data_IF_928403342686
#
_entry.id   IF_928403342686
#
_cell.length_a   1.000
_cell.length_b   1.000
_cell.length_c   1.000
_cell.angle_alpha   90.00
_cell.angle_beta   90.00
_cell.angle_gamma   90.00
#
_symmetry.space_group_name_H-M   'P 1'
#
loop_
_entity.id
_entity.type
_entity.pdbx_description
1 polymer ?
#
# COMPACT_ATOMS: atom_id res chain seq x y z
N UNK A 1 6.11 17.64 -24.43
CA UNK A 1 5.81 17.96 -23.54
C UNK A 1 4.71 17.34 -22.90
N UNK A 2 3.53 17.59 -23.39
CA UNK A 2 1.97 17.15 -22.84
C UNK A 2 2.01 15.90 -22.41
N UNK A 3 2.34 15.02 -22.99
CA UNK A 3 2.46 13.58 -22.54
C UNK A 3 2.93 13.45 -21.38
N UNK A 4 4.17 13.68 -20.99
CA UNK A 4 5.14 13.06 -20.31
C UNK A 4 4.29 13.60 -18.88
N UNK A 5 3.89 15.03 -18.53
CA UNK A 5 3.18 15.47 -17.52
C UNK A 5 1.52 14.41 -17.21
N UNK A 6 1.48 14.72 -18.27
CA UNK A 6 -0.24 13.50 -17.53
C UNK A 6 -0.26 12.40 -17.31
N UNK A 7 1.20 11.60 -17.44
CA UNK A 7 1.03 10.17 -16.94
C UNK A 7 1.50 10.55 -15.05
N UNK A 8 1.82 11.57 -14.75
CA UNK A 8 2.36 12.08 -13.66
C UNK A 8 1.10 11.69 -12.21
N UNK A 9 -0.17 11.11 -12.36
CA UNK A 9 -1.32 11.32 -11.87
C UNK A 9 -2.15 10.34 -11.58
N UNK A 10 -1.87 8.92 -12.13
CA UNK A 10 -2.48 8.10 -11.59
C UNK A 10 -1.26 7.17 -10.80
N UNK A 11 -1.07 6.65 -9.45
CA UNK A 11 -0.44 5.63 -8.97
C UNK A 11 -0.80 4.24 -9.48
N UNK A 12 -0.05 3.48 -10.04
CA UNK A 12 -0.21 1.91 -10.91
C UNK A 12 -0.27 1.29 -9.60
N UNK A 13 -0.66 1.34 -8.07
CA UNK A 13 -0.59 0.51 -7.32
C UNK A 13 -1.87 0.31 -6.95
N UNK A 14 -2.95 0.70 -7.55
CA UNK A 14 -4.47 0.44 -7.54
C UNK A 14 -5.44 0.51 -8.94
N UNK A 15 -4.86 -0.09 -9.59
CA UNK A 15 -5.72 -0.47 -11.09
C UNK A 15 -6.67 -1.52 -11.19
N UNK A 16 -7.54 -1.99 -10.79
CA UNK A 16 -8.91 -3.31 -10.35
C UNK A 16 -8.32 -3.72 -11.81
N UNK A 17 -8.66 -2.74 -13.26
CA UNK A 17 -8.71 -3.53 -14.76
C UNK A 17 -7.43 -3.84 -15.24
N UNK A 18 -6.49 -3.63 -14.56
CA UNK A 18 -5.23 -4.84 -14.95
C UNK A 18 -5.55 -6.19 -14.59
N UNK A 19 -4.93 -7.14 -15.86
CA UNK A 19 -5.49 -8.12 -16.02
C UNK A 19 -5.04 -9.39 -14.74
N UNK A 20 -4.72 -8.83 -14.13
CA UNK A 20 -4.81 -9.92 -12.41
C UNK A 20 -6.56 -10.14 -12.23
N UNK A 21 -7.90 -9.48 -12.84
CA UNK A 21 -8.50 -9.77 -12.12
C UNK A 21 -9.39 -11.76 -12.82
N UNK A 22 -8.81 -12.07 -13.91
CA UNK A 22 -8.66 -13.18 -14.41
C UNK A 22 -8.52 -14.09 -13.33
N UNK A 23 -7.76 -13.76 -12.53
CA UNK A 23 -6.62 -14.61 -11.31
C UNK A 23 -7.53 -14.91 -10.24
N UNK A 24 -8.57 -13.21 -10.06
CA UNK A 24 -9.29 -13.22 -8.49
C UNK A 24 -11.15 -14.00 -9.10
N UNK A 25 -11.43 -13.98 -10.11
CA UNK A 25 -12.33 -14.56 -10.06
C UNK A 25 -12.96 -15.50 -8.92
N UNK A 26 -12.10 -16.69 -8.22
CA UNK A 26 -12.37 -17.38 -7.76
C UNK A 26 -13.09 -16.94 -6.41
N UNK A 27 -14.23 -17.25 -5.24
CA UNK A 27 -14.51 -16.50 -4.34
C UNK A 27 -13.37 -16.54 -3.34
N UNK A 28 -12.70 -17.23 -3.27
CA UNK A 28 -11.52 -17.99 -1.93
C UNK A 28 -10.16 -17.27 -2.39
N UNK A 29 -9.87 -17.25 -3.62
CA UNK A 29 -8.77 -16.30 -4.03
C UNK A 29 -9.00 -14.82 -3.75
N UNK A 30 -9.90 -14.53 -4.61
CA UNK A 30 -10.67 -13.12 -4.21
C UNK A 30 -10.59 -12.84 -2.49
N UNK A 31 -11.04 -13.35 -1.42
CA UNK A 31 -11.24 -13.23 -0.07
C UNK A 31 -9.85 -13.56 0.29
N UNK A 32 -8.72 -14.56 0.04
CA UNK A 32 -7.40 -14.33 0.06
C UNK A 32 -6.43 -13.28 -0.20
N UNK A 33 -7.09 -12.55 -1.32
CA UNK A 33 -6.41 -11.33 -2.12
C UNK A 33 -6.40 -10.37 -0.94
N UNK A 34 -7.85 -9.97 -0.62
CA UNK A 34 -8.23 -9.07 0.23
C UNK A 34 -7.58 -8.77 1.48
N UNK A 35 -7.31 -10.10 2.09
CA UNK A 35 -6.79 -10.81 3.38
C UNK A 35 -4.98 -10.30 2.77
N UNK A 36 -4.18 -10.14 1.91
CA UNK A 36 -3.03 -9.92 2.09
C UNK A 36 -2.69 -8.95 1.54
N UNK A 37 -3.63 -7.38 0.99
CA UNK A 37 -3.82 -6.16 1.05
C UNK A 37 -2.97 -5.37 2.42
N UNK A 38 -2.19 -4.33 2.29
CA UNK A 38 -1.48 -3.83 2.92
C UNK A 38 -3.06 -3.28 4.15
N UNK A 39 -2.49 -3.45 5.43
CA UNK A 39 -4.09 -2.97 6.65
C UNK A 39 -3.48 -1.77 6.64
N UNK A 40 -4.57 -1.37 7.63
CA UNK A 40 -4.93 0.37 7.94
C UNK A 40 -3.28 1.04 8.56
N UNK A 41 -2.95 0.00 9.86
CA UNK A 41 -2.18 0.76 9.67
C UNK A 41 -0.53 0.69 9.73
N UNK A 42 -0.46 -0.47 8.48
CA UNK A 42 0.35 0.05 7.08
C UNK A 42 0.68 1.58 6.14
N UNK A 43 -1.09 2.18 5.98
CA UNK A 43 -1.13 2.89 5.19
C UNK A 43 -0.79 4.35 6.62
N UNK A 44 -1.09 3.98 7.95
CA UNK A 44 -0.84 5.11 8.96
C UNK A 44 0.65 4.73 9.35
N UNK A 45 1.68 4.12 8.59
CA UNK A 45 3.11 4.08 9.27
C UNK A 45 3.58 5.07 7.84
N UNK A 46 4.51 6.02 8.43
CA UNK A 46 5.44 7.36 8.24
C UNK A 46 6.66 6.65 8.34
N UNK A 47 7.52 6.30 7.30
CA UNK A 47 9.10 6.05 7.51
C UNK A 47 9.63 7.05 7.97
N UNK A 48 11.02 7.36 8.89
CA UNK A 48 11.93 7.86 9.11
C UNK A 48 12.78 8.45 7.97
N UNK A 49 13.32 9.48 8.34
CA UNK A 49 14.22 9.82 7.28
C UNK A 49 15.74 8.74 6.94
N UNK A 50 16.02 8.03 7.93
CA UNK A 50 16.85 7.07 7.84
C UNK A 50 16.59 5.74 6.94
N UNK A 51 15.47 5.57 6.87
CA UNK A 51 14.31 4.76 5.86
C UNK A 51 14.09 5.26 4.94
N UNK A 52 14.34 6.45 4.48
CA UNK A 52 13.72 6.93 3.16
C UNK A 52 15.53 6.99 2.26
N UNK A 53 16.21 7.77 2.88
CA UNK A 53 17.76 8.01 1.89
C UNK A 53 18.44 7.55 3.33
N UNK A 54 20.13 6.90 2.74
CA UNK A 54 20.86 7.12 3.40
C UNK A 54 22.22 8.25 2.52
N UNK A 55 22.23 9.28 2.92
CA UNK A 55 23.31 10.19 2.45
C UNK A 55 24.77 10.14 2.89
N UNK A 56 25.69 10.21 2.08
CA UNK A 56 27.08 9.96 1.72
C UNK A 56 28.03 11.48 1.52
N UNK A 57 28.96 11.55 1.81
CA UNK A 57 29.96 12.64 1.60
C UNK A 57 29.62 13.10 0.37
N UNK A 58 29.24 12.03 -0.59
CA UNK A 58 29.38 12.22 -2.02
C UNK A 58 28.08 12.14 -2.85
N UNK A 59 27.34 13.29 -3.32
CA UNK A 59 25.86 12.46 -3.50
C UNK A 59 25.51 11.79 -4.12
N UNK A 60 26.27 11.29 -5.01
CA UNK A 60 26.36 10.11 -6.13
C UNK A 60 26.45 9.16 -5.36
N UNK A 61 26.82 8.57 -3.85
CA UNK A 61 26.98 7.77 -3.41
C UNK A 61 25.97 7.09 -2.54
N UNK A 62 24.89 8.27 -2.37
CA UNK A 62 23.55 8.35 -2.06
C UNK A 62 22.73 7.35 -2.13
N UNK A 63 22.19 6.45 -0.98
CA UNK A 63 21.48 5.91 -1.84
C UNK A 63 19.88 5.62 -0.82
N UNK A 64 18.85 5.97 -1.47
CA UNK A 64 17.90 6.31 -1.72
C UNK A 64 16.92 4.77 -1.31
N UNK A 65 15.81 4.72 -0.68
CA UNK A 65 15.18 3.46 -0.75
C UNK A 65 13.72 2.99 -0.67
N UNK A 66 13.05 4.82 -0.72
CA UNK A 66 12.08 5.38 -0.96
C UNK A 66 11.85 6.24 -2.15
N UNK A 67 11.01 5.81 -2.93
CA UNK A 67 10.93 7.35 -3.88
C UNK A 67 10.04 8.12 -4.22
N UNK A 68 8.34 6.98 -3.91
CA UNK A 68 7.22 7.89 -4.48
C UNK A 68 7.13 8.73 -3.43
N UNK A 69 6.62 9.78 -3.90
CA UNK A 69 6.30 11.33 -2.99
C UNK A 69 7.84 11.93 -2.51
N UNK A 70 8.38 11.57 -2.18
CA UNK A 70 9.80 12.00 -1.43
C UNK A 70 10.46 12.78 -2.27
N UNK A 71 10.86 13.88 -0.99
CA UNK A 71 11.72 15.10 -1.68
C UNK A 71 13.40 14.60 -2.43
N UNK A 72 13.39 14.54 -3.55
CA UNK A 72 14.61 14.50 -4.17
C UNK A 72 16.07 15.20 -3.73
N UNK A 73 17.11 14.73 -3.92
CA UNK A 73 18.02 16.07 -3.41
C UNK A 73 18.56 16.42 -4.87
N UNK A 74 19.36 17.60 -4.35
CA UNK A 74 19.41 18.43 -5.64
C UNK A 74 20.37 17.42 -6.45
N UNK A 75 21.21 16.63 -6.37
CA UNK A 75 21.72 15.86 -7.24
C UNK A 75 20.85 14.77 -8.27
N UNK A 76 19.89 14.40 -7.52
CA UNK A 76 18.62 13.40 -7.79
C UNK A 76 17.91 14.13 -9.49
N UNK A 77 17.24 15.31 -8.87
CA UNK A 77 16.62 16.52 -9.45
C UNK A 77 17.55 16.37 -10.55
N UNK A 78 18.69 17.09 -10.88
CA UNK A 78 19.93 17.56 -12.27
C UNK A 78 19.86 15.86 -12.65
N UNK A 79 20.41 15.02 -12.16
CA UNK A 79 20.37 13.51 -12.55
C UNK A 79 18.77 13.30 -13.85
N UNK A 80 18.19 13.75 -12.94
CA UNK A 80 16.49 13.30 -13.38
C UNK A 80 16.49 14.07 -14.87
N UNK A 81 17.00 15.49 -14.70
CA UNK A 81 16.72 16.37 -16.00
C UNK A 81 17.91 15.90 -16.76
N UNK A 82 19.01 15.93 -16.86
CA UNK A 82 19.94 15.10 -17.45
C UNK A 82 19.20 13.84 -18.35
N UNK A 83 18.70 13.31 -17.54
CA UNK A 83 18.41 11.81 -18.31
C UNK A 83 16.96 11.94 -19.20
N UNK A 84 16.12 12.99 -18.93
CA UNK A 84 15.17 13.36 -19.80
C UNK A 84 15.44 14.45 -20.95
N UNK A 85 16.31 15.18 -21.10
CA UNK A 85 16.96 15.87 -21.83
C UNK A 85 17.82 14.76 -22.97
N UNK A 86 18.70 13.76 -22.66
CA UNK A 86 19.22 12.39 -23.23
C UNK A 86 18.05 11.97 -24.29
N UNK A 87 16.25 11.33 -23.51
CA UNK A 87 15.70 10.86 -23.77
C UNK A 87 14.72 11.82 -25.21
N UNK A 88 14.72 13.15 -24.79
CA UNK A 88 14.58 13.65 -25.99
C UNK A 88 15.37 14.07 -26.99
N UNK A 89 16.49 13.56 -26.91
CA UNK A 89 17.74 14.05 -28.04
C UNK A 89 17.40 12.92 -28.78
N UNK A 90 17.33 11.56 -27.70
CA UNK A 90 17.45 10.31 -28.87
C UNK A 90 15.70 10.17 -29.43
N UNK A 91 14.49 10.75 -28.83
CA UNK A 91 13.58 11.08 -29.75
C UNK A 91 13.80 11.66 -31.30
N UNK A 92 14.32 13.17 -30.91
CA UNK A 92 14.25 13.61 -32.26
C UNK A 92 15.10 13.00 -33.07
N UNK A 93 16.55 11.83 -32.99
CA UNK A 93 16.80 11.36 -33.82
C UNK A 93 16.12 9.91 -33.98
N UNK A 94 14.86 10.25 -33.87
CA UNK A 94 14.06 8.75 -34.60
C UNK A 94 14.69 7.57 -33.92
N UNK A 95 15.73 7.89 -33.14
CA UNK A 95 16.36 6.14 -32.44
C UNK A 95 15.86 5.90 -30.95
N UNK A 96 14.27 6.39 -30.54
CA UNK A 96 13.63 5.56 -29.09
C UNK A 96 12.71 4.55 -30.06
N UNK A 97 13.06 3.28 -29.12
CA UNK A 97 11.63 2.43 -29.69
C UNK A 97 11.23 1.86 -28.44
N UNK A 98 10.75 2.71 -27.36
CA UNK A 98 10.77 2.61 -25.85
C UNK A 98 9.43 3.68 -25.92
N UNK A 99 8.23 3.62 -25.41
CA UNK A 99 7.36 4.25 -25.23
C UNK A 99 7.12 3.81 -23.48
N UNK A 100 7.43 5.19 -22.44
CA UNK A 100 6.58 4.60 -21.19
C UNK A 100 5.41 4.52 -21.25
N UNK A 101 5.20 3.41 -20.22
CA UNK A 101 3.88 3.00 -20.86
C UNK A 101 3.33 4.04 -19.52
N UNK A 102 1.65 3.93 -19.42
CA UNK A 102 0.93 5.24 -18.85
C UNK A 102 1.22 4.92 -16.72
N UNK A 103 1.23 3.87 -16.84
CA UNK A 103 1.69 3.61 -15.68
C UNK A 103 3.10 3.43 -14.40
N UNK A 104 3.98 3.98 -15.76
CA UNK A 104 5.36 4.54 -15.54
C UNK A 104 5.43 5.74 -14.95
N UNK A 105 5.79 5.75 -13.41
CA UNK A 105 5.84 6.45 -12.92
C UNK A 105 7.57 7.41 -12.81
N UNK A 106 7.49 8.98 -12.41
CA UNK A 106 8.85 8.84 -12.19
C UNK A 106 10.09 8.78 -11.64
N UNK A 107 9.26 7.98 -10.06
CA UNK A 107 9.90 7.00 -8.69
C UNK A 107 10.76 5.70 -9.82
N UNK A 108 9.69 5.30 -10.40
CA UNK A 108 10.48 4.23 -11.52
C UNK A 108 11.77 4.60 -12.24
N UNK A 109 12.09 5.98 -13.24
CA UNK A 109 12.74 6.03 -13.47
C UNK A 109 14.29 6.32 -12.64
N UNK A 110 13.79 7.12 -11.13
CA UNK A 110 14.81 7.29 -10.65
C UNK A 110 15.85 5.88 -10.09
N UNK A 111 14.52 4.89 -9.38
CA UNK A 111 14.96 3.39 -9.10
C UNK A 111 16.35 3.19 -10.23
N UNK A 112 16.15 3.57 -11.42
CA UNK A 112 16.77 2.44 -12.35
C UNK A 112 18.17 3.53 -12.73
N UNK A 113 17.88 4.93 -12.49
CA UNK A 113 19.15 5.68 -12.58
C UNK A 113 19.91 5.51 -11.67
N UNK A 114 19.70 5.44 -9.90
CA UNK A 114 20.42 4.42 -8.95
C UNK A 114 20.83 3.30 -9.14
N UNK A 115 19.93 2.81 -9.53
CA UNK A 115 20.60 0.67 -9.72
C UNK A 115 21.69 1.09 -10.85
N UNK A 116 21.95 2.01 -12.10
CA UNK A 116 23.00 1.58 -12.66
C UNK A 116 23.90 3.28 -12.48
N UNK A 117 23.59 3.37 -11.29
CA UNK A 117 24.82 4.44 -11.10
C UNK A 117 25.17 5.67 -12.02
N UNK A 118 24.00 5.91 -12.37
CA UNK A 118 23.14 7.48 -13.39
C UNK A 118 23.75 7.23 -14.61
N UNK A 119 24.18 5.72 -15.01
CA UNK A 119 24.68 5.63 -16.55
C UNK A 119 23.71 5.67 -17.63
N UNK A 120 23.20 6.34 -18.14
CA UNK A 120 22.30 7.02 -19.37
C UNK A 120 21.79 5.71 -20.10
N UNK A 121 22.97 4.96 -20.87
CA UNK A 121 22.56 4.38 -21.79
C UNK A 121 21.86 2.69 -21.17
N UNK A 122 22.69 2.48 -19.89
CA UNK A 122 22.38 1.17 -19.18
C UNK A 122 20.63 1.75 -18.39
N UNK A 123 20.49 2.55 -18.01
CA UNK A 123 19.31 2.83 -17.87
C UNK A 123 18.01 2.55 -18.76
N UNK A 124 18.61 3.36 -19.71
CA UNK A 124 17.57 3.08 -21.26
C UNK A 124 17.27 1.53 -21.48
N UNK A 125 18.66 1.09 -21.83
CA UNK A 125 18.13 -0.04 -22.18
C UNK A 125 17.40 -1.20 -20.72
N UNK A 126 17.33 -1.06 -19.38
CA UNK A 126 17.18 -1.87 -18.44
C UNK A 126 15.60 -1.52 -18.43
N UNK A 127 15.37 -0.47 -18.70
CA UNK A 127 13.87 0.65 -18.78
C UNK A 127 13.07 -0.51 -19.85
N UNK A 128 13.43 -0.80 -21.35
CA UNK A 128 13.09 -1.06 -22.18
C UNK A 128 12.70 -2.74 -21.58
N UNK A 129 14.17 -3.20 -21.22
CA UNK A 129 13.94 -4.73 -20.95
C UNK A 129 12.67 -4.92 -19.57
N UNK A 130 12.86 -4.01 -18.76
CA UNK A 130 11.84 -3.84 -17.50
C UNK A 130 10.15 -4.17 -18.03
N UNK A 131 10.19 -3.32 -19.09
CA UNK A 131 8.44 -2.95 -19.92
C UNK A 131 7.77 -4.03 -20.45
N UNK A 132 8.73 -4.77 -21.37
CA UNK A 132 9.10 -6.23 -21.91
C UNK A 132 8.78 -7.13 -21.03
N UNK A 133 9.13 -7.24 -19.94
CA UNK A 133 9.05 -8.34 -18.99
C UNK A 133 8.11 -8.57 -18.16
N UNK A 134 7.73 -7.27 -18.11
CA UNK A 134 6.47 -6.62 -17.25
C UNK A 134 5.04 -6.96 -17.94
N UNK A 135 5.04 -6.97 -19.27
CA UNK A 135 3.68 -7.14 -20.01
C UNK A 135 3.82 -8.69 -19.91
N UNK A 136 5.14 -9.45 -20.61
CA UNK A 136 5.22 -11.01 -20.33
C UNK A 136 4.50 -11.59 -19.39
N UNK A 137 5.34 -11.34 -18.03
CA UNK A 137 4.62 -11.56 -17.06
C UNK A 137 3.20 -11.54 -16.16
N UNK A 138 2.59 -10.59 -16.76
CA UNK A 138 1.07 -10.33 -16.36
C UNK A 138 0.44 -11.39 -17.63
N UNK A 139 0.78 -11.87 -18.36
CA UNK A 139 0.25 -12.74 -19.47
C UNK A 139 -0.42 -13.68 -18.42
N UNK A 140 -1.48 -14.69 -18.94
CA UNK A 140 -2.56 -15.67 -18.43
C UNK A 140 -1.85 -16.80 -17.64
N UNK A 141 -1.89 -16.39 -16.07
CA UNK A 141 -1.78 -17.87 -15.19
C UNK A 141 -2.51 -19.04 -15.29
N UNK A 142 -1.81 -20.06 -15.93
CA UNK A 142 -2.34 -21.29 -15.99
C UNK A 142 -2.26 -22.12 -14.82
N UNK A 143 -2.75 -23.54 -15.02
CA UNK A 143 -2.72 -24.21 -13.79
C UNK A 143 -1.62 -24.54 -13.25
N UNK A 144 -0.51 -24.77 -14.40
CA UNK A 144 1.10 -24.88 -14.17
C UNK A 144 1.85 -23.79 -13.39
N UNK A 145 1.52 -22.21 -13.58
CA UNK A 145 1.90 -21.63 -13.33
C UNK A 145 1.63 -21.16 -11.55
N UNK A 146 0.23 -21.85 -11.69
CA UNK A 146 -0.63 -21.59 -10.08
C UNK A 146 0.06 -22.48 -9.23
N UNK A 147 0.33 -23.98 -9.55
CA UNK A 147 0.99 -24.90 -8.96
C UNK A 147 2.07 -24.88 -8.32
N UNK A 148 3.27 -23.63 -9.23
CA UNK A 148 4.72 -23.19 -8.70
C UNK A 148 4.51 -22.42 -7.94
N UNK A 149 3.34 -21.38 -7.37
CA UNK A 149 3.04 -20.59 -6.96
C UNK A 149 2.70 -20.88 -5.40
N UNK A 150 2.26 -22.06 -5.20
CA UNK A 150 1.88 -22.54 -4.20
C UNK A 150 2.83 -23.76 -3.81
N UNK A 151 3.87 -24.60 -4.39
CA UNK A 151 4.85 -25.40 -4.26
C UNK A 151 6.33 -24.98 -3.53
N UNK A 152 6.18 -23.74 -2.74
CA UNK A 152 7.32 -23.45 -2.11
C UNK A 152 8.42 -22.90 -2.48
N UNK A 153 8.08 -22.56 -3.97
CA UNK A 153 9.49 -22.03 -4.64
C UNK A 153 9.52 -20.33 -3.89
N UNK A 154 8.77 -19.57 -4.51
CA UNK A 154 8.60 -18.29 -3.88
C UNK A 154 7.23 -18.28 -2.88
N UNK A 155 7.77 -17.45 -1.20
CA UNK A 155 6.63 -17.52 -1.05
C UNK A 155 6.85 -16.00 0.34
N UNK A 156 6.21 -15.46 0.55
CA UNK A 156 6.12 -14.18 1.73
C UNK A 156 5.96 -14.92 3.12
N UNK A 157 6.54 -14.60 4.08
CA UNK A 157 6.58 -14.81 5.42
C UNK A 157 6.63 -13.46 6.44
N UNK A 158 5.60 -12.94 6.73
CA UNK A 158 5.64 -12.19 7.05
C UNK A 158 6.16 -11.02 6.82
N UNK A 159 6.21 -9.81 7.99
CA UNK A 159 6.44 -8.71 7.46
C UNK A 159 7.68 -8.17 8.67
N UNK A 160 9.01 -6.78 8.38
CA UNK A 160 9.82 -6.84 9.46
C UNK A 160 9.29 -5.60 10.10
N UNK A 161 9.96 -5.05 11.14
CA UNK A 161 9.38 -4.51 11.88
C UNK A 161 9.44 -2.97 10.92
N UNK A 162 9.66 -2.42 10.12
CA UNK A 162 8.79 -1.75 9.26
C UNK A 162 8.08 -1.84 8.16
N UNK A 163 7.10 -2.95 8.40
CA UNK A 163 6.33 -3.53 7.60
C UNK A 163 6.69 -3.59 6.02
N UNK A 164 7.60 -4.57 6.26
CA UNK A 164 8.55 -4.80 5.00
C UNK A 164 8.39 -6.04 4.52
N UNK A 165 7.55 -6.63 3.55
CA UNK A 165 7.22 -8.01 3.43
C UNK A 165 8.77 -8.83 3.57
N UNK A 166 8.95 -9.90 4.02
CA UNK A 166 10.15 -11.19 3.97
C UNK A 166 9.94 -12.00 3.04
N UNK A 167 10.36 -12.00 1.85
CA UNK A 167 10.29 -13.20 0.59
C UNK A 167 11.09 -14.01 1.11
N UNK A 168 10.74 -14.99 0.79
CA UNK A 168 11.57 -16.33 0.90
C UNK A 168 11.92 -17.03 -0.75
N UNK A 169 12.91 -17.70 -1.05
CA UNK A 169 12.82 -18.50 -2.49
C UNK A 169 13.47 -19.73 -1.92
N UNK A 170 13.38 -20.63 -2.03
CA UNK A 170 13.54 -22.14 -1.60
C UNK A 170 14.52 -23.24 -3.07
N UNK A 171 15.66 -22.93 -2.85
CA UNK A 171 16.14 -23.50 -4.69
C UNK A 171 16.40 -24.77 -4.47
N UNK A 172 15.58 -25.40 -3.53
CA UNK A 172 15.64 -27.08 -3.58
C UNK A 172 14.25 -27.37 -4.36
N UNK A 173 13.05 -26.38 -4.36
CA UNK A 173 11.95 -26.45 -4.82
C UNK A 173 12.12 -26.31 -6.44
N UNK A 174 12.98 -25.61 -6.78
CA UNK A 174 13.46 -25.27 -8.67
C UNK A 174 13.78 -26.69 -8.58
N UNK A 175 14.82 -26.93 -8.00
CA UNK A 175 15.17 -28.49 -8.80
C UNK A 175 14.14 -29.82 -8.49
N UNK A 176 12.92 -29.73 -7.61
CA UNK A 176 12.37 -30.76 -7.16
C UNK A 176 11.13 -30.25 -8.62
N UNK A 177 10.44 -29.01 -9.09
CA UNK A 177 10.00 -28.47 -9.97
C UNK A 177 10.47 -29.22 -10.88
N UNK A 178 11.90 -28.77 -11.24
CA UNK A 178 12.25 -29.41 -13.11
C UNK A 178 12.66 -30.97 -12.76
N UNK A 179 13.28 -31.38 -12.19
CA UNK A 179 14.01 -32.87 -12.30
C UNK A 179 12.68 -33.75 -12.04
N UNK A 180 11.98 -33.76 -11.09
CA UNK A 180 10.87 -34.53 -10.95
C UNK A 180 9.16 -34.08 -11.46
N UNK A 181 8.93 -32.97 -11.58
CA UNK A 181 7.89 -32.82 -12.15
C UNK A 181 7.84 -32.36 -13.71
N UNK A 182 8.99 -32.03 -14.29
CA UNK A 182 8.55 -31.58 -15.60
C UNK A 182 8.37 -30.33 -15.52
N UNK A 183 8.90 -29.28 -14.47
CA UNK A 183 8.74 -27.63 -15.49
C UNK A 183 9.77 -27.28 -15.87
N UNK A 184 10.00 -26.11 -16.67
CA UNK A 184 10.48 -25.51 -17.30
C UNK A 184 11.65 -24.42 -16.73
N UNK A 185 12.44 -23.47 -16.63
CA UNK A 185 12.80 -22.75 -16.12
C UNK A 185 12.49 -21.36 -16.47
N UNK A 186 11.37 -21.57 -18.00
CA UNK A 186 10.68 -20.35 -18.14
C UNK A 186 9.56 -19.82 -17.53
N UNK A 187 9.06 -21.22 -16.87
CA UNK A 187 7.49 -21.34 -16.18
C UNK A 187 7.67 -21.30 -14.27
N UNK A 188 9.16 -21.42 -13.92
CA UNK A 188 9.75 -20.90 -12.63
C UNK A 188 9.95 -19.69 -13.05
N UNK A 189 10.17 -19.08 -13.96
CA UNK A 189 11.16 -17.44 -13.96
C UNK A 189 9.49 -17.02 -14.17
N UNK A 190 8.20 -17.27 -15.20
CA UNK A 190 7.22 -16.78 -14.97
C UNK A 190 6.65 -16.42 -13.85
N UNK A 191 6.98 -17.60 -12.79
CA UNK A 191 5.62 -17.83 -11.65
C UNK A 191 6.52 -16.65 -10.71
N UNK A 192 7.82 -16.66 -10.67
CA UNK A 192 8.79 -15.35 -10.18
C UNK A 192 8.18 -14.52 -10.19
N UNK A 193 8.30 -13.73 -11.31
CA UNK A 193 8.34 -12.71 -12.05
C UNK A 193 6.72 -12.43 -11.90
N UNK A 194 6.01 -13.19 -11.88
CA UNK A 194 4.08 -12.90 -11.28
C UNK A 194 4.08 -12.54 -10.01
N UNK A 195 4.97 -13.34 -9.06
CA UNK A 195 4.52 -12.89 -7.55
C UNK A 195 5.29 -12.08 -7.19
N UNK A 196 6.64 -11.50 -7.83
CA UNK A 196 7.35 -9.97 -7.30
C UNK A 196 6.82 -8.94 -7.53
N UNK A 197 5.79 -8.57 -9.05
CA UNK A 197 4.91 -8.08 -9.30
C UNK A 197 3.86 -8.15 -8.58
N UNK A 198 3.00 -9.16 -8.13
CA UNK A 198 1.76 -9.00 -7.30
C UNK A 198 2.51 -8.43 -6.06
N UNK A 199 3.50 -8.31 -5.10
CA UNK A 199 4.24 -7.95 -4.32
C UNK A 199 4.10 -6.59 -4.24
N UNK A 200 4.56 -5.98 -5.79
CA UNK A 200 4.85 -4.48 -5.87
C UNK A 200 3.70 -3.63 -5.74
N UNK A 201 2.30 -4.81 -6.62
CA UNK A 201 1.21 -4.00 -6.92
C UNK A 201 0.36 -4.04 -5.58
N UNK A 202 0.44 -4.86 -5.15
CA UNK A 202 -0.46 -5.13 -4.21
C UNK A 202 -0.10 -5.22 -2.59
N UNK A 203 1.59 -5.37 -2.37
CA UNK A 203 1.36 -5.47 -0.84
C UNK A 203 2.67 -4.08 -0.18
N UNK A 204 2.62 -3.44 -1.20
CA UNK A 204 3.56 -2.30 -1.07
C UNK A 204 2.74 -1.10 -0.71
N UNK A 205 3.05 0.20 0.14
CA UNK A 205 2.75 1.39 -0.25
C UNK A 205 3.48 2.32 -0.35
N UNK A 206 3.11 2.74 -1.57
CA UNK A 206 4.21 3.84 -2.09
C UNK A 206 4.22 5.07 -1.37
N UNK A 207 5.39 5.45 -1.39
CA UNK A 207 5.83 6.38 -0.32
C UNK A 207 6.51 6.08 1.02
N UNK A 208 5.64 4.53 1.56
CA UNK A 208 6.12 4.40 2.79
C UNK A 208 6.95 2.97 2.96
N UNK A 209 6.35 1.93 2.47
CA UNK A 209 6.56 0.71 2.43
C UNK A 209 7.20 0.27 1.02
N UNK A 210 8.42 0.47 0.27
CA UNK A 210 8.45 0.16 -1.33
C UNK A 210 9.36 -0.34 -1.57
N UNK A 211 10.09 -0.99 -0.33
CA UNK A 211 11.34 -2.37 -0.48
C UNK A 211 10.70 -3.58 0.51
N UNK A 212 11.91 -5.01 0.44
CA UNK A 212 11.39 -6.21 0.99
C UNK A 212 12.89 -6.59 1.92
N UNK A 213 12.76 -7.29 2.20
CA UNK A 213 13.66 -8.31 2.85
C UNK A 213 13.72 -9.83 1.96
N UNK A 214 14.78 -10.59 1.31
CA UNK A 214 15.19 -11.66 0.79
C UNK A 214 15.93 -12.67 1.65
N UNK A 215 15.33 -13.74 1.41
CA UNK A 215 16.17 -14.60 2.20
C UNK A 215 16.15 -16.07 0.62
N UNK A 216 17.17 -16.37 0.73
CA UNK A 216 17.55 -17.52 -0.26
C UNK A 216 17.94 -18.45 -0.04
N UNK A 217 17.38 -19.74 0.18
CA UNK A 217 18.00 -20.44 0.97
C UNK A 217 18.36 -21.76 -0.30
N UNK A 218 20.05 -21.95 -0.14
CA UNK A 218 20.42 -22.63 -1.12
C UNK A 218 20.50 -24.61 -0.74
N UNK A 219 19.58 -24.72 0.26
CA UNK A 219 19.69 -26.06 1.07
C UNK A 219 19.98 -27.53 -0.50
N UNK A 220 20.61 -28.38 -0.42
CA UNK A 220 20.72 -28.77 -1.51
C UNK A 220 21.51 -28.38 -2.79
N UNK A 221 21.58 -27.48 -3.37
CA UNK A 221 22.36 -27.02 -4.36
C UNK A 221 23.63 -27.33 -4.36
N UNK A 222 23.85 -28.19 -5.59
CA UNK A 222 25.24 -28.60 -6.05
C UNK A 222 25.86 -27.90 -6.70
N UNK A 223 26.91 -27.53 -7.28
CA UNK A 223 27.87 -26.72 -8.57
C UNK A 223 27.42 -27.21 -9.54
N UNK A 224 27.08 -28.05 -9.55
CA UNK A 224 26.52 -28.50 -11.25
C UNK A 224 24.88 -27.46 -11.36
N UNK A 225 24.31 -27.03 -10.40
CA UNK A 225 22.83 -26.60 -10.34
C UNK A 225 22.85 -24.75 -10.35
N UNK A 226 24.06 -24.24 -9.75
CA UNK A 226 24.52 -22.72 -9.80
C UNK A 226 24.05 -21.63 -10.27
N UNK A 227 23.97 -22.31 -11.96
CA UNK A 227 23.24 -21.63 -13.24
C UNK A 227 22.39 -21.09 -13.00
N UNK A 228 21.26 -22.44 -12.60
CA UNK A 228 19.70 -22.31 -11.81
C UNK A 228 19.68 -21.32 -11.04
N UNK A 229 20.28 -21.15 -9.79
CA UNK A 229 20.44 -19.85 -9.13
C UNK A 229 20.68 -18.73 -9.57
N UNK A 230 21.59 -18.90 -10.51
CA UNK A 230 22.25 -17.16 -11.29
C UNK A 230 21.35 -16.81 -11.98
N UNK A 231 20.14 -17.61 -12.86
CA UNK A 231 19.45 -16.90 -13.46
C UNK A 231 18.09 -16.44 -12.24
N UNK A 232 18.07 -17.68 -11.45
CA UNK A 232 16.53 -17.05 -10.37
C UNK A 232 17.10 -15.27 -9.75
N UNK A 233 18.21 -15.35 -9.58
CA UNK A 233 18.43 -14.09 -8.98
C UNK A 233 18.92 -13.33 -10.07
N UNK A 234 19.02 -13.57 -11.23
CA UNK A 234 19.24 -12.58 -12.60
C UNK A 234 17.53 -11.99 -13.01
N UNK A 235 16.06 -13.01 -12.56
CA UNK A 235 14.92 -12.48 -12.45
C UNK A 235 14.83 -11.84 -11.42
N UNK A 236 15.19 -11.97 -10.08
CA UNK A 236 14.73 -11.25 -9.08
C UNK A 236 15.31 -10.05 -9.39
N UNK A 237 16.67 -9.56 -9.85
CA UNK A 237 17.45 -8.49 -9.99
C UNK A 237 16.53 -7.19 -10.83
N UNK A 238 15.54 -7.59 -11.49
CA UNK A 238 14.72 -6.92 -11.94
C UNK A 238 13.79 -5.96 -11.45
N UNK A 239 13.65 -5.93 -10.47
CA UNK A 239 13.07 -5.32 -9.74
C UNK A 239 13.92 -4.45 -8.56
N UNK A 240 13.99 -3.19 -9.36
CA UNK A 240 15.43 -2.11 -8.95
C UNK A 240 15.26 -1.52 -7.55
N UNK A 241 16.16 -1.49 -6.60
CA UNK A 241 16.32 -0.62 -5.66
C UNK A 241 15.39 -0.94 -4.52
N UNK A 242 14.83 -2.40 -4.48
CA UNK A 242 13.13 -2.65 -3.66
C UNK A 242 14.09 -3.73 -2.56
N UNK A 243 15.24 -4.34 -2.48
CA UNK A 243 15.81 -5.12 -1.53
C UNK A 243 16.83 -4.29 -0.75
N UNK A 244 16.44 -5.04 0.30
CA UNK A 244 16.96 -3.82 1.70
C UNK A 244 18.82 -5.04 2.49
N UNK A 245 18.01 -5.85 2.12
CA UNK A 245 19.18 -7.17 2.04
C UNK A 245 18.74 -8.38 1.66
N UNK A 246 19.80 -9.41 1.43
CA UNK A 246 19.43 -10.40 0.81
C UNK A 246 20.62 -11.45 1.64
N UNK A 247 19.82 -12.28 2.58
CA UNK A 247 20.19 -13.22 3.20
C UNK A 247 20.44 -14.51 2.06
N UNK A 248 21.67 -15.35 2.26
CA UNK A 248 21.70 -16.64 1.04
C UNK A 248 22.24 -17.61 2.39
N UNK A 249 21.56 -18.73 2.78
CA UNK A 249 21.56 -19.50 3.59
C UNK A 249 22.17 -20.65 3.10
N UNK A 250 22.61 -21.67 3.88
CA UNK A 250 22.58 -22.90 3.41
C UNK A 250 23.90 -22.97 2.22
N UNK A 251 24.54 -22.28 2.10
CA UNK A 251 25.78 -21.99 1.21
C UNK A 251 27.09 -23.18 1.48
N UNK A 252 27.12 -24.32 0.64
CA UNK A 252 28.17 -25.21 0.62
C UNK A 252 29.41 -24.54 0.39
N UNK A 253 30.43 -25.43 0.95
CA UNK A 253 31.88 -24.08 0.80
C UNK A 253 32.25 -24.81 -0.46
N UNK A 254 32.31 -25.74 -1.45
CA UNK A 254 31.85 -25.54 -2.91
C UNK A 254 31.17 -24.01 -3.63
N UNK A 255 30.02 -24.05 -3.51
CA UNK A 255 28.95 -23.06 -3.63
C UNK A 255 29.43 -21.62 -3.46
N UNK A 256 29.78 -21.92 -2.20
CA UNK A 256 30.52 -20.18 -1.87
C UNK A 256 31.51 -19.55 -2.82
N UNK A 257 32.42 -20.17 -3.26
CA UNK A 257 33.35 -20.05 -4.56
C UNK A 257 32.68 -19.22 -5.90
N UNK A 258 32.07 -20.05 -6.23
CA UNK A 258 30.88 -20.13 -7.31
C UNK A 258 30.40 -18.96 -7.22
N UNK A 259 29.60 -18.62 -5.96
CA UNK A 259 28.93 -17.67 -5.90
C UNK A 259 29.85 -16.38 -6.04
N UNK A 260 30.85 -16.03 -5.70
CA UNK A 260 31.74 -14.93 -5.82
C UNK A 260 31.66 -14.58 -7.69
N UNK A 261 31.60 -15.61 -8.37
CA UNK A 261 31.38 -15.07 -9.84
C UNK A 261 30.20 -14.57 -10.31
N UNK A 262 29.14 -15.08 -9.25
CA UNK A 262 27.78 -14.35 -9.92
C UNK A 262 27.83 -12.93 -8.98
N UNK A 263 28.48 -12.42 -8.01
CA UNK A 263 28.32 -11.79 -7.05
C UNK A 263 29.16 -10.14 -8.21
N UNK A 264 29.92 -11.04 -8.65
CA UNK A 264 30.61 -9.73 -9.66
C UNK A 264 30.23 -9.41 -11.00
N UNK A 265 28.65 -9.72 -11.06
CA UNK A 265 27.61 -9.34 -12.12
C UNK A 265 26.75 -8.46 -11.61
N UNK A 266 26.51 -8.73 -10.75
CA UNK A 266 25.46 -7.71 -9.87
C UNK A 266 25.55 -5.84 -9.90
N UNK A 267 26.50 -5.87 -9.99
CA UNK A 267 27.49 -4.48 -9.49
C UNK A 267 27.24 -4.14 -7.92
N UNK A 268 28.43 -3.26 -7.61
CA UNK A 268 28.97 -3.18 -6.34
C UNK A 268 27.69 -2.85 -4.77
N UNK A 269 26.57 -2.23 -5.76
CA UNK A 269 25.76 -1.92 -4.74
C UNK A 269 24.89 -2.85 -4.35
N UNK A 270 24.53 -3.88 -5.36
CA UNK A 270 23.87 -5.05 -5.21
C UNK A 270 24.56 -5.83 -4.25
N UNK A 271 25.67 -5.99 -4.72
CA UNK A 271 26.90 -6.86 -3.64
C UNK A 271 26.96 -6.51 -2.61
N UNK A 272 26.31 -5.75 -1.96
CA UNK A 272 26.33 -4.59 -0.46
C UNK A 272 25.76 -5.00 0.58
N UNK A 273 24.46 -5.30 -0.43
CA UNK A 273 22.93 -6.13 0.49
C UNK A 273 23.49 -7.64 0.57
N UNK A 274 24.06 -8.06 -0.35
CA UNK A 274 24.10 -9.32 0.04
C UNK A 274 25.23 -10.06 1.71
N UNK A 275 23.71 -10.73 2.34
CA UNK A 275 25.02 -11.47 3.21
C UNK A 275 24.38 -12.80 3.41
N UNK A 276 25.73 -13.49 3.76
CA UNK A 276 25.73 -14.96 3.69
C UNK A 276 26.02 -15.32 5.16
N UNK A 277 25.04 -16.02 5.44
CA UNK A 277 24.43 -16.58 6.80
C UNK A 277 24.58 -18.05 6.93
N UNK A 278 26.29 -18.17 8.15
CA UNK A 278 25.95 -19.70 8.41
C UNK A 278 24.96 -20.27 9.44
N UNK A 279 25.25 -21.46 9.02
CA UNK A 279 24.03 -22.25 10.27
C UNK A 279 24.02 -21.95 11.21
N UNK A 280 25.25 -21.61 11.95
CA UNK A 280 25.39 -21.08 13.43
C UNK A 280 25.30 -19.54 13.60
N UNK A 281 25.28 -18.80 12.39
CA UNK A 281 24.83 -17.31 12.37
C UNK A 281 23.28 -17.08 12.61
N UNK A 282 22.26 -17.69 12.23
CA UNK A 282 20.88 -17.49 11.86
C UNK A 282 20.35 -16.01 12.56
N UNK A 283 21.12 -15.86 13.76
CA UNK A 283 20.62 -14.43 14.58
C UNK A 283 20.73 -13.36 13.87
N UNK A 284 21.53 -13.15 13.09
CA UNK A 284 22.58 -12.17 11.67
C UNK A 284 20.91 -11.52 11.50
N UNK A 285 20.24 -12.09 11.19
CA UNK A 285 19.02 -11.73 10.27
C UNK A 285 17.93 -11.20 11.29
N UNK A 286 18.18 -11.23 12.60
CA UNK A 286 17.39 -10.87 13.99
C UNK A 286 18.10 -9.44 14.18
N UNK A 287 18.84 -9.15 13.60
CA UNK A 287 19.00 -7.18 12.99
C UNK A 287 18.05 -6.70 12.77
N UNK A 288 17.03 -6.97 11.45
CA UNK A 288 15.86 -6.23 10.76
C UNK A 288 14.96 -6.99 11.28
N UNK A 289 14.59 -8.21 11.30
CA UNK A 289 13.43 -8.68 11.08
C UNK A 289 13.27 -9.57 13.13
N UNK A 290 11.97 -9.79 13.26
CA UNK A 290 12.15 -9.99 15.07
C UNK A 290 11.61 -11.91 14.48
N UNK A 291 12.24 -12.05 15.59
CA UNK A 291 12.62 -13.61 15.49
C UNK A 291 11.22 -14.33 15.53
N UNK A 292 10.19 -13.81 16.00
CA UNK A 292 8.50 -14.30 15.18
C UNK A 292 8.70 -14.20 14.19
N UNK A 293 8.66 -13.26 13.68
CA UNK A 293 8.22 -13.20 11.87
C UNK A 293 9.44 -14.16 11.11
N UNK A 294 10.39 -14.99 11.63
CA UNK A 294 11.10 -15.70 11.06
C UNK A 294 10.88 -17.52 11.15
N UNK A 295 10.64 -17.88 10.42
CA UNK A 295 10.62 -19.67 10.99
C UNK A 295 11.25 -19.89 11.25
N UNK A 296 10.99 -21.35 11.75
CA UNK A 296 11.80 -21.80 12.83
C UNK A 296 13.57 -22.35 12.05
N UNK A 297 13.73 -23.04 10.57
CA UNK A 297 14.15 -23.21 9.86
C UNK A 297 15.26 -22.04 9.79
N UNK A 298 14.81 -20.78 9.54
CA UNK A 298 15.80 -19.59 9.67
C UNK A 298 16.33 -19.26 10.97
N UNK A 299 16.07 -19.62 11.70
CA UNK A 299 16.37 -19.17 13.27
C UNK A 299 15.59 -18.64 14.21
N UNK A 300 13.82 -18.70 13.85
CA UNK A 300 13.17 -17.80 14.57
C UNK A 300 12.43 -18.59 15.25
N UNK A 301 11.21 -18.41 15.57
CA UNK A 301 9.88 -19.28 16.32
C UNK A 301 8.82 -19.51 15.42
N UNK A 302 8.63 -18.67 14.28
CA UNK A 302 7.15 -18.80 13.70
C UNK A 302 7.63 -20.49 13.27
N UNK A 303 6.13 -21.00 12.85
CA UNK A 303 5.93 -22.45 12.28
C UNK A 303 6.64 -22.37 10.70
N UNK A 304 7.29 -23.65 10.56
CA UNK A 304 7.88 -23.29 9.23
C UNK A 304 6.28 -23.40 8.17
N UNK A 305 6.42 -23.09 7.19
CA UNK A 305 5.16 -23.46 6.16
C UNK A 305 5.69 -24.23 5.29
N UNK A 306 4.44 -25.01 4.97
CA UNK A 306 4.28 -26.42 4.19
C UNK A 306 3.60 -26.42 3.28
N UNK A 307 4.55 -26.59 1.95
CA UNK A 307 3.71 -26.38 0.66
C UNK A 307 2.89 -27.41 0.75
N UNK A 308 1.95 -27.11 -0.41
CA UNK A 308 0.48 -28.32 0.09
C UNK A 308 -0.69 -28.18 0.92
N UNK A 309 0.09 -27.96 2.00
CA UNK A 309 -1.05 -27.88 3.35
C UNK A 309 -1.38 -26.44 3.80
N UNK A 310 -0.30 -25.29 3.47
CA UNK A 310 -0.34 -23.82 3.35
C UNK A 310 -0.63 -23.18 1.79
N UNK A 311 -1.89 -23.01 1.55
CA UNK A 311 -2.02 -22.24 0.44
C UNK A 311 -0.93 -20.74 0.46
N UNK A 312 0.22 -20.61 -0.12
CA UNK A 312 1.33 -19.91 -0.38
C UNK A 312 1.09 -18.67 -1.50
N UNK A 313 0.07 -19.05 -2.13
CA UNK A 313 -0.48 -17.73 -3.19
C UNK A 313 -2.11 -17.55 -3.17
N UNK A 314 -2.83 -16.40 -2.87
CA UNK A 314 -2.10 -15.21 -2.56
C UNK A 314 -1.55 -15.18 -1.32
N UNK A 315 -0.29 -14.11 -0.62
CA UNK A 315 0.18 -14.38 0.65
C UNK A 315 -0.56 -13.57 1.30
N UNK A 316 -1.01 -14.54 2.01
CA UNK A 316 -1.14 -13.99 3.82
C UNK A 316 -0.74 -14.55 4.53
N UNK A 317 -0.30 -13.26 5.44
CA UNK A 317 0.72 -13.17 6.55
C UNK A 317 -0.65 -13.54 7.43
N UNK A 318 -0.28 -14.21 8.60
CA UNK A 318 -1.43 -14.49 9.41
C UNK A 318 -1.00 -13.49 10.76
N UNK A 319 -1.47 -12.89 11.11
CA UNK A 319 -1.97 -11.76 12.09
C UNK A 319 -1.00 -11.81 13.13
N UNK A 320 -1.32 -13.63 13.55
CA UNK A 320 0.13 -14.14 14.91
C UNK A 320 1.56 -14.15 14.04
N UNK A 321 2.02 -14.01 12.80
CA UNK A 321 3.45 -14.09 12.79
C UNK A 321 4.01 -12.35 12.27
N UNK A 322 2.89 -11.54 12.93
CA UNK A 322 3.33 -10.17 12.67
C UNK A 322 3.51 -9.84 14.48
N UNK A 323 4.03 -9.36 14.77
CA UNK A 323 5.15 -8.96 16.55
C UNK A 323 5.57 -7.42 16.27
N UNK A 324 4.85 -6.66 16.27
CA UNK A 324 5.04 -5.22 16.91
C UNK A 324 6.61 -5.02 17.52
N UNK A 325 7.74 -4.64 17.06
CA UNK A 325 8.49 -4.28 18.26
C UNK A 325 7.88 -3.46 18.74
N UNK A 326 8.72 -3.14 20.38
CA UNK A 326 8.40 -2.68 21.16
C UNK A 326 8.82 -0.66 20.99
N UNK A 327 9.70 -0.80 19.81
CA UNK A 327 9.84 0.28 19.40
C UNK A 327 8.98 1.21 18.90
N UNK A 328 8.65 2.89 19.28
CA UNK A 328 7.74 3.47 18.57
C UNK A 328 7.98 3.37 16.91
N UNK A 329 7.56 2.56 16.34
CA UNK A 329 7.20 2.96 15.05
C UNK A 329 6.21 4.31 14.97
N UNK A 330 6.94 5.50 13.71
CA UNK A 330 6.07 6.44 13.41
C UNK A 330 4.61 6.19 13.14
N UNK A 331 3.62 5.76 13.57
CA UNK A 331 2.20 5.66 13.45
C UNK A 331 1.16 6.52 13.47
N UNK A 332 0.78 7.29 12.56
CA UNK A 332 -0.26 8.58 13.05
C UNK A 332 -1.44 7.81 13.32
N UNK A 333 -2.43 8.57 14.24
CA UNK A 333 -3.63 7.97 14.57
C UNK A 333 -4.56 8.25 13.45
N UNK A 334 -5.55 6.95 13.60
CA UNK A 334 -6.66 7.19 12.45
C UNK A 334 -7.43 8.34 11.93
N UNK A 335 -7.53 9.76 12.62
CA UNK A 335 -7.55 11.19 12.89
C UNK A 335 -6.81 11.72 11.91
N UNK A 336 -5.66 12.10 12.48
CA UNK A 336 -4.41 12.65 12.33
C UNK A 336 -4.03 11.91 10.63
N UNK A 337 -4.04 10.97 10.06
CA UNK A 337 -4.38 10.15 8.86
C UNK A 337 -5.67 10.99 7.84
N UNK A 338 -6.70 10.87 8.75
CA UNK A 338 -7.74 11.31 8.13
C UNK A 338 -7.50 12.84 7.66
N UNK A 339 -7.07 14.07 8.85
CA UNK A 339 -6.80 14.98 8.29
C UNK A 339 -5.59 15.52 7.22
N UNK A 340 -4.01 14.21 7.05
CA UNK A 340 -3.30 14.66 5.98
C UNK A 340 -4.00 13.55 4.79
N UNK A 341 -4.50 13.32 4.56
CA UNK A 341 -5.51 12.78 3.27
C UNK A 341 -6.69 13.66 2.92
N UNK A 342 -6.84 14.84 3.73
CA UNK A 342 -7.72 16.34 3.50
C UNK A 342 -7.08 16.76 1.78
N UNK A 343 -7.74 17.31 1.03
CA UNK A 343 -6.69 17.76 0.16
C UNK A 343 -6.50 19.13 0.02
N UNK A 344 -7.02 19.94 0.96
CA UNK A 344 -6.15 21.14 1.56
C UNK A 344 -4.39 20.88 2.08
N UNK A 345 -4.27 19.34 2.80
CA UNK A 345 -3.31 19.51 3.44
C UNK A 345 -1.80 19.27 2.45
N UNK A 346 -0.98 20.33 2.98
CA UNK A 346 0.17 20.09 1.84
C UNK A 346 1.07 18.84 2.46
N UNK A 347 1.19 17.57 3.59
CA UNK A 347 1.49 17.09 3.97
C UNK A 347 0.63 15.50 3.45
N UNK A 348 -0.14 15.66 2.68
CA UNK A 348 -1.30 14.60 1.86
C UNK A 348 -0.01 13.41 1.46
N UNK A 349 -0.30 12.04 2.14
CA UNK A 349 0.10 11.18 1.84
C UNK A 349 0.32 10.71 0.56
N UNK A 350 1.19 10.00 -0.40
CA UNK A 350 1.00 9.87 -1.90
C UNK A 350 0.52 8.54 -1.81
N UNK A 351 -0.15 7.56 -0.73
CA UNK A 351 -1.10 6.90 -1.05
C UNK A 351 -2.10 6.87 0.00
N UNK A 352 -3.48 7.39 -0.75
CA UNK A 352 -4.62 7.04 0.18
C UNK A 352 -5.17 5.61 -0.29
N UNK A 353 -5.72 5.18 1.36
CA UNK A 353 -6.68 4.13 1.23
C UNK A 353 -8.04 4.35 0.66
N UNK A 354 -8.14 3.71 -0.57
CA UNK A 354 -9.33 4.29 -0.97
C UNK A 354 -11.21 3.36 -0.27
N UNK A 355 -10.32 2.34 0.17
CA UNK A 355 -11.47 1.50 1.43
C UNK A 355 -11.92 2.83 2.57
N UNK A 356 -10.94 3.43 2.88
CA UNK A 356 -11.02 4.50 4.01
C UNK A 356 -11.83 5.66 3.70
N UNK A 357 -11.60 6.09 2.18
CA UNK A 357 -12.26 7.20 1.94
C UNK A 357 -13.82 7.17 1.85
N UNK A 358 -13.97 5.65 1.27
CA UNK A 358 -15.42 4.85 1.35
C UNK A 358 -15.89 5.11 2.75
N UNK A 359 -14.91 4.07 3.33
CA UNK A 359 -15.47 4.83 5.18
C UNK A 359 -16.23 6.19 5.55
N UNK A 360 -14.87 7.00 4.63
CA UNK A 360 -15.61 8.35 5.81
C UNK A 360 -16.68 8.70 5.18
N UNK A 361 -16.66 8.59 3.70
CA UNK A 361 -17.89 9.08 2.90
C UNK A 361 -19.08 8.78 3.94
N UNK A 362 -19.36 7.28 3.86
CA UNK A 362 -20.45 7.00 4.44
C UNK A 362 -20.54 7.16 5.47
N UNK A 363 -19.57 7.46 7.08
CA UNK A 363 -19.90 7.79 7.91
C UNK A 363 -20.13 9.96 8.18
N UNK A 364 -19.97 10.15 7.03
CA UNK A 364 -20.25 11.91 6.98
C UNK A 364 -22.10 11.36 6.48
N UNK A 365 -21.98 10.53 5.35
CA UNK A 365 -23.58 10.88 5.01
C UNK A 365 -24.59 10.56 6.47
N UNK A 366 -23.90 9.06 7.14
CA UNK A 366 -24.67 8.65 8.22
C UNK A 366 -25.20 10.09 9.19
N UNK A 367 -23.66 11.03 9.62
CA UNK A 367 -24.12 12.13 10.02
C UNK A 367 -24.88 12.39 9.99
N UNK A 368 -24.47 13.60 8.63
CA UNK A 368 -25.53 13.94 7.68
C UNK A 368 -27.16 13.83 8.10
N UNK A 369 -27.54 12.77 7.97
CA UNK A 369 -28.75 12.03 7.62
C UNK A 369 -29.10 12.07 9.14
N UNK A 370 -28.46 11.69 10.08
CA UNK A 370 -29.17 11.64 11.72
C UNK A 370 -29.20 13.40 12.28
N UNK A 371 -28.37 13.98 11.40
CA UNK A 371 -28.66 15.74 11.99
C UNK A 371 -29.76 15.93 10.94
N UNK A 372 -29.97 15.64 10.13
CA UNK A 372 -31.54 15.98 9.41
C UNK A 372 -32.66 15.26 10.01
N UNK A 373 -32.53 14.23 10.65
CA UNK A 373 -33.72 13.50 11.24
C UNK A 373 -34.04 14.19 12.55
N UNK A 374 -32.85 14.79 13.18
CA UNK A 374 -33.07 15.70 14.41
C UNK A 374 -33.46 16.75 14.45
N UNK A 375 -32.87 17.48 13.35
CA UNK A 375 -33.67 18.70 12.98
C UNK A 375 -35.39 18.49 12.80
N UNK A 376 -35.66 17.51 11.76
CA UNK A 376 -37.00 17.30 11.28
C UNK A 376 -37.87 17.08 12.98
N UNK A 377 -37.32 16.27 13.29
CA UNK A 377 -38.10 15.63 14.95
C UNK A 377 -38.25 17.44 15.88
N UNK A 378 -37.32 18.33 15.78
CA UNK A 378 -37.35 19.56 16.20
C UNK A 378 -38.30 20.51 15.54
N UNK A 379 -38.08 20.09 14.53
CA UNK A 379 -39.18 21.01 13.66
C UNK A 379 -40.39 20.46 13.66
N UNK A 380 -40.92 19.34 13.93
CA UNK A 380 -42.21 18.55 14.39
C UNK A 380 -42.88 19.12 15.88
N UNK A 381 -42.09 18.97 17.07
CA UNK A 381 -41.99 19.36 18.25
C UNK A 381 -42.70 20.62 18.02
N UNK A 382 -42.20 22.03 17.44
CA UNK A 382 -42.30 23.06 17.84
C UNK A 382 -43.54 23.35 16.84
N UNK A 383 -43.70 22.01 15.54
CA UNK A 383 -45.29 22.53 14.85
C UNK A 383 -46.23 21.95 16.26
N UNK A 384 -46.13 20.96 16.81
CA UNK A 384 -47.41 20.61 17.65
C UNK A 384 -47.58 21.43 19.13
N UNK A 385 -46.33 22.21 19.41
CA UNK A 385 -46.80 23.61 20.44
C UNK A 385 -47.30 24.45 19.84
N UNK A 386 -47.13 24.62 18.48
CA UNK A 386 -47.67 25.98 17.86
C UNK A 386 -49.12 25.89 17.80
N UNK A 387 -49.50 24.53 17.48
CA UNK A 387 -51.16 23.45 17.28
C UNK A 387 -51.13 23.77 18.94
N UNK A 388 -50.90 23.40 19.89
CA UNK A 388 -51.97 23.59 20.97
C UNK A 388 -51.90 24.70 21.74
N UNK A 389 -50.63 25.83 21.42
CA UNK A 389 -50.95 27.57 21.60
C UNK A 389 -52.12 27.93 21.12
N UNK A 390 -52.62 27.05 20.09
CA UNK A 390 -53.59 28.17 18.64
C UNK A 390 -54.53 27.24 19.56
N UNK A 391 -54.82 26.39 20.12
CA UNK A 391 -55.83 25.66 20.98
C UNK A 391 -56.25 26.12 22.60
N UNK A 392 -55.79 26.71 22.45
CA UNK A 392 -55.51 27.25 24.13
C UNK A 392 -56.24 28.78 24.14
N UNK A 393 -55.57 29.38 23.10
CA UNK A 393 -56.18 30.64 22.61
C UNK A 393 -57.61 30.74 22.01
N UNK A 394 -57.70 30.10 21.34
CA UNK A 394 -59.30 29.44 20.94
C UNK A 394 -59.80 29.08 21.98
N UNK A 395 -59.44 28.47 23.26
CA UNK A 395 -60.27 27.89 24.33
C UNK A 395 -60.64 29.50 24.93
N UNK A 396 -59.52 30.44 25.27
CA UNK A 396 -59.58 31.10 26.20
C UNK A 396 -60.46 32.20 25.14
N UNK A 397 -60.29 32.61 23.92
CA UNK A 397 -61.35 33.55 23.30
C UNK A 397 -62.71 32.79 23.69
N UNK A 398 -63.18 31.82 23.40
CA UNK A 398 -64.77 31.26 23.55
C UNK A 398 -65.35 31.21 24.90
N UNK A 399 -64.56 31.40 25.78
CA UNK A 399 -64.43 31.47 27.48
C UNK A 399 -64.76 33.04 27.25
N UNK A 400 -64.17 33.74 26.87
CA UNK A 400 -64.20 35.46 26.76
C UNK A 400 -65.49 36.09 26.66
N UNK A 401 -66.01 35.45 24.76
CA UNK A 401 -66.59 35.48 24.51
C UNK A 401 -68.29 35.26 25.52
N UNK A 402 -68.64 33.79 26.03
CA UNK A 402 -69.35 33.48 26.93
C UNK A 402 -69.22 34.21 27.85
N UNK A 403 -68.56 34.56 28.52
CA UNK A 403 -68.38 35.71 29.37
C UNK A 403 -68.72 37.11 29.10
N UNK A 404 -68.84 37.40 27.93
CA UNK A 404 -69.34 38.61 27.68
C UNK A 404 -70.50 38.58 27.17
N UNK A 405 -70.91 37.68 26.83
CA UNK A 405 -72.86 37.18 26.61
C UNK A 405 -73.42 37.10 27.71
N UNK A 406 -73.11 36.93 28.96
CA UNK A 406 -73.35 36.75 30.34
C UNK A 406 -73.33 38.17 31.17
N UNK A 407 -72.62 38.96 31.17
CA UNK A 407 -72.12 40.19 31.39
C UNK A 407 -73.17 41.38 30.45
N UNK A 408 -74.58 41.41 29.94
CA UNK A 408 -75.30 42.65 29.47
C UNK A 408 -75.17 43.20 30.55
N UNK A 409 -74.51 43.41 31.78
CA UNK A 409 -74.85 44.96 32.60
C UNK A 409 -73.58 45.74 32.53
N UNK A 410 -72.15 45.43 31.88
CA UNK A 410 -71.35 46.33 32.66
C UNK A 410 -70.74 46.75 31.00
N UNK A 411 -71.59 47.44 30.44
CA UNK A 411 -71.16 48.29 29.70
C UNK A 411 -70.39 49.96 30.20
N UNK A 412 -69.11 49.87 31.00
CA UNK A 412 -68.22 50.90 30.37
C UNK A 412 -66.55 50.53 31.42
N UNK A 413 -65.96 49.59 30.27
CA UNK A 413 -64.84 49.51 30.52
C UNK A 413 -63.95 48.96 28.78
N UNK A 414 -64.37 49.44 27.80
CA UNK A 414 -63.99 49.38 26.84
C UNK A 414 -62.16 49.97 26.88
N UNK A 415 -60.94 49.54 26.37
CA UNK A 415 -60.14 49.11 26.03
C UNK A 415 -58.77 49.21 27.00
N UNK A 416 -58.54 48.20 26.58
CA UNK A 416 -57.06 47.48 26.79
C UNK A 416 -57.20 46.07 26.30
N UNK A 417 -57.44 45.70 25.45
CA UNK A 417 -56.78 44.65 24.58
C UNK A 417 -55.74 43.90 24.91
N UNK A 418 -56.07 42.82 25.31
CA UNK A 418 -55.17 41.42 25.53
C UNK A 418 -54.31 41.11 23.66
N UNK A 419 -53.31 41.65 23.70
CA UNK A 419 -52.47 41.36 22.41
C UNK A 419 -52.00 39.82 22.66
N UNK A 420 -52.46 39.49 21.71
CA UNK A 420 -52.39 38.03 21.17
C UNK A 420 -50.87 38.00 20.85
N UNK A 421 -50.22 39.24 20.61
CA UNK A 421 -48.46 38.59 20.67
C UNK A 421 -48.09 39.12 21.86
N UNK A 422 -48.77 39.66 22.68
CA UNK A 422 -47.67 39.69 24.65
C UNK A 422 -48.23 37.69 24.97
N UNK A 423 -49.23 37.26 24.51
CA UNK A 423 -49.11 36.09 25.08
C UNK A 423 -48.60 35.02 24.38
N UNK A 424 -48.00 35.15 23.05
CA UNK A 424 -47.38 34.39 21.99
C UNK A 424 -45.71 34.60 23.07
N UNK A 425 -45.24 35.71 22.88
CA UNK A 425 -43.98 35.99 23.88
C UNK A 425 -43.81 35.74 25.23
N UNK A 426 -45.18 35.51 25.76
CA UNK A 426 -44.55 35.30 27.23
C UNK A 426 -44.90 33.60 27.26
N UNK A 427 -45.17 32.80 26.06
CA UNK A 427 -44.94 31.31 25.72
C UNK A 427 -43.82 30.94 25.40
N UNK A 428 -43.31 31.84 24.39
CA UNK A 428 -41.97 31.79 23.74
C UNK A 428 -40.99 31.90 24.77
N UNK A 429 -40.74 32.60 25.55
CA UNK A 429 -39.99 32.90 27.04
C UNK A 429 -39.93 32.02 28.06
N UNK A 430 -41.16 30.75 28.11
CA UNK A 430 -41.36 30.07 29.00
C UNK A 430 -40.65 28.37 28.64
N UNK A 431 -40.38 28.37 27.24
CA UNK A 431 -40.63 26.98 26.81
C UNK A 431 -38.79 27.03 26.16
N UNK A 432 -38.13 28.01 26.24
CA UNK A 432 -36.73 28.59 25.74
C UNK A 432 -35.76 28.46 27.27
N UNK A 433 -36.42 28.42 28.23
CA UNK A 433 -35.43 28.01 29.19
C UNK A 433 -35.76 26.34 29.57
#
# INVERSE_FOLDING_TARGET
MSNIKKSLRRHPTFNPDRNYSYYLYEPELKKRHLKALPTEEMYRYFPNESDIITLQENPKDNYRFIFCGMKKTEFEEKKLEEFNKFLEEKMKKKNIDIFLPDWWIESDTMRYLQASNYDFKKVYELIKENIKNTEDSLRIIDRRIRYILNSGLVYMHGRDCHFRPIIVVEAERAIELMDKMGYTFEELSQALLFFMNYIVNYMLVPGQIENWFLICDLKNIGVTKMSLFSKILSALSKFRCRVIKNYILNLSGFVKFALSSVLSVLGSSSAKKIVIVKENQLEVMQEFILKENLQEKHGGISPNLIPGENNLFPPVVPSEFYKKPNEKLNIVTPEEYKEMCLESNPFKPYTICESYVKLWQKEKEEKEEKEKEEELRLMKKQSNIDEDIDKIIKQFEKEMNMTRLNNSKYKKYESNVFDTKIIKSFFDDLYNE
#
